data_IF_449154636763
#
_entry.id   IF_449154636763
#
_cell.length_a   1.000
_cell.length_b   1.000
_cell.length_c   1.000
_cell.angle_alpha   90.00
_cell.angle_beta   90.00
_cell.angle_gamma   90.00
#
_symmetry.space_group_name_H-M   'P 1'
#
loop_
_entity.id
_entity.type
_entity.pdbx_description
1 polymer ?
#
# COMPACT_ATOMS: atom_id res chain seq x y z
N UNK A 1 23.05 2.88 12.08
CA UNK A 1 22.20 1.34 11.94
C UNK A 1 23.51 0.40 11.14
N UNK A 2 24.11 -0.47 12.47
CA UNK A 2 25.23 -1.00 12.54
C UNK A 2 24.47 -2.75 12.07
N UNK A 3 24.34 -3.62 10.47
CA UNK A 3 23.71 -4.49 10.11
C UNK A 3 24.45 -5.81 11.04
N UNK A 4 24.28 -6.92 11.73
CA UNK A 4 25.57 -7.77 12.53
C UNK A 4 26.35 -8.41 10.97
N UNK A 5 25.80 -8.56 10.18
CA UNK A 5 26.33 -9.27 8.47
C UNK A 5 25.83 -8.61 7.30
N UNK A 6 26.47 -8.45 6.39
CA UNK A 6 26.41 -8.54 5.18
C UNK A 6 25.39 -9.19 4.52
N UNK A 7 24.75 -10.12 5.51
CA UNK A 7 23.93 -11.18 5.00
C UNK A 7 22.07 -10.81 5.02
N UNK A 8 22.55 -10.13 6.79
CA UNK A 8 21.05 -9.36 7.30
C UNK A 8 20.88 -8.34 6.42
N UNK A 9 21.64 -7.27 5.84
CA UNK A 9 21.29 -6.13 4.85
C UNK A 9 20.90 -6.67 3.50
N UNK A 10 20.97 -7.75 2.91
CA UNK A 10 20.78 -8.45 1.71
C UNK A 10 19.17 -8.83 2.14
N UNK A 11 19.08 -9.41 2.84
CA UNK A 11 18.03 -10.02 3.56
C UNK A 11 16.51 -8.59 3.49
N UNK A 12 17.04 -7.69 4.68
CA UNK A 12 16.52 -6.79 4.65
C UNK A 12 16.17 -5.92 3.30
N UNK A 13 16.96 -5.50 2.37
CA UNK A 13 16.41 -5.10 0.93
C UNK A 13 15.77 -5.89 0.33
N UNK A 14 15.99 -7.11 0.46
CA UNK A 14 15.07 -8.38 -0.27
C UNK A 14 13.60 -8.01 -0.21
N UNK A 15 12.88 -8.26 1.75
CA UNK A 15 12.28 -7.74 2.25
C UNK A 15 11.55 -6.74 1.65
N UNK A 16 12.24 -5.82 1.76
CA UNK A 16 11.77 -4.07 1.41
C UNK A 16 11.04 -3.75 0.34
N UNK A 17 12.17 -4.58 -1.02
CA UNK A 17 11.49 -4.81 -1.94
C UNK A 17 10.39 -5.57 -2.56
N UNK A 18 10.16 -6.58 -1.19
CA UNK A 18 8.86 -7.49 -1.39
C UNK A 18 7.82 -6.60 -1.25
N UNK A 19 7.84 -5.98 -0.14
CA UNK A 19 6.99 -4.79 0.70
C UNK A 19 6.32 -3.72 -0.61
N UNK A 20 7.52 -3.10 -1.34
CA UNK A 20 7.31 -2.08 -2.30
C UNK A 20 6.48 -2.81 -3.48
N UNK A 21 6.79 -3.98 -3.82
CA UNK A 21 6.12 -4.69 -4.73
C UNK A 21 4.35 -4.75 -4.57
N UNK A 22 4.51 -5.53 -3.47
CA UNK A 22 3.30 -5.89 -2.68
C UNK A 22 2.28 -4.54 -2.63
N UNK A 23 2.75 -3.48 -2.43
CA UNK A 23 2.51 -1.91 -2.37
C UNK A 23 1.86 -1.71 -4.00
N UNK A 24 2.73 -1.96 -4.86
CA UNK A 24 2.30 -1.15 -6.13
C UNK A 24 1.56 -1.94 -6.44
N UNK A 25 0.98 -3.14 -6.63
CA UNK A 25 0.37 -4.26 -7.06
C UNK A 25 -0.95 -3.79 -6.25
N UNK A 26 -1.67 -3.76 -4.77
CA UNK A 26 -2.79 -3.56 -4.31
C UNK A 26 -2.94 -2.00 -5.07
N UNK A 27 -1.95 -0.77 -5.30
CA UNK A 27 -2.15 0.45 -5.68
C UNK A 27 -2.55 -0.07 -6.89
N UNK A 28 -2.09 -0.38 -7.95
CA UNK A 28 -2.60 -1.25 -9.33
C UNK A 28 -3.67 -1.40 -9.19
N UNK A 29 -4.26 -2.63 -8.36
CA UNK A 29 -5.55 -3.38 -8.24
C UNK A 29 -6.49 -1.96 -7.88
N UNK A 30 -6.24 -0.78 -7.05
CA UNK A 30 -7.51 -0.07 -6.65
C UNK A 30 -7.62 0.45 -7.36
N UNK A 31 -6.43 0.91 -8.16
CA UNK A 31 -6.60 2.47 -9.02
C UNK A 31 -7.27 1.78 -10.61
N UNK A 32 -6.75 0.61 -11.25
CA UNK A 32 -7.43 0.08 -11.90
C UNK A 32 -8.84 -0.74 -12.20
N UNK A 33 -8.46 -1.68 -10.86
CA UNK A 33 -9.72 -2.62 -10.53
C UNK A 33 -10.89 -1.86 -10.25
N UNK A 34 -10.77 -0.92 -9.28
CA UNK A 34 -12.20 -0.20 -8.56
C UNK A 34 -12.30 0.70 -9.52
N UNK A 35 -11.42 1.45 -9.63
CA UNK A 35 -11.54 2.73 -10.53
C UNK A 35 -11.94 2.18 -12.16
N UNK A 36 -11.90 1.36 -12.85
CA UNK A 36 -12.27 0.80 -14.35
C UNK A 36 -13.17 -0.10 -14.20
N UNK A 37 -12.46 -1.44 -13.67
CA UNK A 37 -13.33 -2.89 -13.69
C UNK A 37 -14.07 -3.05 -13.09
N UNK A 38 -14.59 -2.17 -11.81
CA UNK A 38 -15.62 -2.37 -11.08
C UNK A 38 -16.64 -0.88 -10.54
N UNK A 39 -16.16 -0.20 -11.91
CA UNK A 39 -16.72 1.42 -12.09
C UNK A 39 -18.25 0.94 -12.15
N UNK A 40 -18.82 -0.05 -12.65
CA UNK A 40 -20.06 -0.24 -13.34
C UNK A 40 -20.68 -0.79 -11.99
N UNK A 41 -20.35 -1.77 -11.07
CA UNK A 41 -20.95 -2.23 -9.61
C UNK A 41 -20.93 -1.17 -8.69
N UNK A 42 -19.77 -0.34 -8.62
CA UNK A 42 -19.36 1.00 -7.97
C UNK A 42 -20.48 2.19 -8.59
N UNK A 43 -20.96 2.56 -9.67
CA UNK A 43 -21.71 3.20 -9.95
C UNK A 43 -23.06 2.84 -9.50
N UNK A 44 -23.49 1.67 -9.10
CA UNK A 44 -24.92 1.23 -8.62
C UNK A 44 -25.13 1.78 -7.51
N UNK A 45 -24.10 1.85 -6.78
CA UNK A 45 -24.41 2.76 -4.99
C UNK A 45 -23.48 4.20 -5.19
N UNK A 46 -24.95 5.06 -5.53
CA UNK A 46 -25.16 6.40 -4.93
C UNK A 46 -24.42 6.81 -3.80
N UNK A 47 -23.12 7.31 -3.60
CA UNK A 47 -22.91 7.91 -2.12
C UNK A 47 -23.23 9.25 -2.38
N UNK A 48 -24.16 10.01 -1.32
CA UNK A 48 -23.73 11.54 -1.23
C UNK A 48 -24.44 11.97 -2.85
N UNK A 49 -25.40 11.37 -3.67
CA UNK A 49 -25.81 11.76 -4.96
C UNK A 49 -24.83 11.49 -6.03
N UNK A 50 -23.46 11.30 -6.12
CA UNK A 50 -22.60 11.04 -6.88
C UNK A 50 -22.34 9.73 -6.99
N UNK A 51 -22.30 9.28 -7.99
CA UNK A 51 -21.45 7.47 -8.29
C UNK A 51 -20.33 7.12 -7.76
N UNK A 52 -20.50 6.43 -7.13
CA UNK A 52 -19.24 6.05 -6.39
C UNK A 52 -17.83 5.83 -7.55
N UNK A 53 -17.62 4.91 -8.32
CA UNK A 53 -16.73 5.10 -9.69
C UNK A 53 -16.19 6.18 -9.84
N UNK A 54 -17.22 7.19 -9.69
CA UNK A 54 -16.90 8.51 -10.53
C UNK A 54 -15.85 9.27 -9.09
N UNK A 55 -16.04 9.24 -7.66
CA UNK A 55 -15.75 9.85 -6.63
C UNK A 55 -14.39 9.23 -6.34
N UNK A 56 -14.47 7.35 -6.83
CA UNK A 56 -13.20 6.93 -6.63
C UNK A 56 -11.85 7.23 -7.63
N UNK A 57 -12.48 7.61 -8.53
CA UNK A 57 -11.78 8.01 -9.78
C UNK A 57 -10.85 9.61 -9.57
N UNK A 58 -11.57 10.41 -8.46
CA UNK A 58 -10.97 11.29 -8.11
C UNK A 58 -10.59 12.04 -7.28
N UNK A 59 -11.20 11.28 -5.85
CA UNK A 59 -10.83 11.67 -4.76
C UNK A 59 -10.63 10.69 -3.75
N UNK A 60 -10.80 9.14 -4.11
CA UNK A 60 -10.73 7.46 -3.93
C UNK A 60 -9.56 7.31 -4.25
N UNK A 61 -8.45 7.42 -4.91
CA UNK A 61 -7.18 6.91 -5.02
C UNK A 61 -6.76 8.03 -4.34
N UNK A 62 -6.49 9.17 -3.53
CA UNK A 62 -5.85 9.53 -2.27
C UNK A 62 -5.34 8.92 -1.14
N UNK A 63 -7.25 8.46 -0.47
CA UNK A 63 -7.30 8.06 0.25
C UNK A 63 -6.75 6.58 0.58
N UNK A 64 -6.63 5.62 -0.54
CA UNK A 64 -6.20 4.73 -0.72
C UNK A 64 -4.65 5.03 -0.72
N UNK A 65 -4.04 5.79 -1.07
CA UNK A 65 -2.59 5.68 -1.41
C UNK A 65 -2.05 6.21 0.74
N UNK A 66 -2.86 7.00 0.85
CA UNK A 66 -3.07 7.27 2.39
C UNK A 66 -2.52 5.91 3.14
N UNK A 67 -3.75 5.20 3.13
CA UNK A 67 -4.14 3.94 3.72
C UNK A 67 -2.65 3.34 2.85
N UNK A 68 -1.97 2.87 2.17
CA UNK A 68 -1.17 2.37 1.72
C UNK A 68 0.25 3.33 2.62
N UNK A 69 0.22 3.54 3.07
CA UNK A 69 1.44 4.29 3.39
C UNK A 69 1.56 4.16 4.85
N UNK A 70 0.26 4.12 5.48
CA UNK A 70 -0.09 3.79 6.92
C UNK A 70 0.55 2.06 7.04
N UNK A 71 -0.06 1.49 5.84
CA UNK A 71 0.44 -0.12 6.10
C UNK A 71 1.87 -0.34 5.88
N UNK A 72 2.60 0.72 4.98
CA UNK A 72 3.48 0.18 4.82
C UNK A 72 4.66 0.60 5.66
N UNK A 73 4.56 1.76 6.78
CA UNK A 73 4.81 1.66 7.95
C UNK A 73 4.45 0.84 9.35
N UNK A 74 3.30 0.08 9.18
CA UNK A 74 2.97 -0.44 9.88
C UNK A 74 4.22 -1.95 9.36
N UNK A 75 4.14 -2.30 8.07
CA UNK A 75 4.87 -3.45 7.58
C UNK A 75 6.33 -3.32 7.78
N UNK A 76 6.73 -1.75 7.54
CA UNK A 76 7.82 -1.94 7.87
C UNK A 76 8.75 -1.55 9.43
N UNK A 77 7.98 -1.16 10.43
CA UNK A 77 8.03 -1.08 11.98
C UNK A 77 8.16 -2.56 12.17
N UNK A 78 7.39 -3.76 11.73
CA UNK A 78 7.13 -4.60 12.49
C UNK A 78 8.34 -6.05 11.35
N UNK A 79 9.03 -4.91 10.61
CA UNK A 79 10.28 -5.70 10.11
C UNK A 79 11.46 -4.96 10.75
N UNK A 80 11.38 -3.99 10.87
CA UNK A 80 12.27 -3.60 11.77
C UNK A 80 12.79 -4.09 13.47
N UNK A 81 11.42 -4.52 13.84
CA UNK A 81 11.34 -5.41 15.27
C UNK A 81 11.79 -6.58 15.06
N UNK A 82 11.89 -7.17 13.63
CA UNK A 82 11.97 -8.52 13.16
C UNK A 82 13.49 -8.32 12.70
N UNK A 83 14.27 -7.31 12.45
CA UNK A 83 16.00 -7.55 11.99
C UNK A 83 16.45 -7.04 13.55
N UNK A 84 15.45 -6.34 14.33
CA UNK A 84 16.35 -5.77 15.91
C UNK A 84 16.95 -4.41 15.67
N UNK A 85 16.38 -3.73 13.69
CA UNK A 85 16.90 -2.37 14.03
C UNK A 85 15.63 -1.46 14.85
N UNK A 86 15.80 -1.71 15.90
CA UNK A 86 15.48 -0.57 17.33
C UNK A 86 16.25 0.88 16.80
N UNK A 87 15.55 1.68 16.49
CA UNK A 87 16.41 2.70 16.57
C UNK A 87 16.09 3.36 17.97
N UNK A 88 17.35 3.66 18.36
CA UNK A 88 16.91 4.37 20.01
C UNK A 88 16.35 5.87 19.74
#
# INVERSE_FOLDING_TARGET
MAFRNDGDQKAYWKENLGLLAKLLVVWFVVSFGAGILFVDALNNIQFFGFKLGFWFAQQGSIYVFVALIFVYMAKMNAMDKRYGVDEE
#
